data_IF_141779231294
#
_entry.id   IF_141779231294
#
_cell.length_a   1.000
_cell.length_b   1.000
_cell.length_c   1.000
_cell.angle_alpha   90.00
_cell.angle_beta   90.00
_cell.angle_gamma   90.00
#
_symmetry.space_group_name_H-M   'P 1'
#
loop_
_entity.id
_entity.type
_entity.pdbx_description
1 polymer ?
#
# COMPACT_ATOMS: atom_id res chain seq x y z
N UNK A 1 -5.17 36.28 20.35
CA UNK A 1 -3.28 36.03 20.55
C UNK A 1 -3.30 35.07 19.55
N UNK A 2 -2.40 35.27 18.84
CA UNK A 2 -1.83 34.30 17.75
C UNK A 2 -0.63 33.57 18.09
N UNK A 3 -0.43 32.75 19.26
CA UNK A 3 0.51 31.58 19.00
C UNK A 3 0.90 31.08 17.84
N UNK A 4 2.09 32.05 17.08
CA UNK A 4 3.33 31.71 16.25
C UNK A 4 3.98 30.46 16.86
N UNK A 5 4.07 28.88 16.56
CA UNK A 5 4.70 28.14 17.09
C UNK A 5 5.83 28.24 15.56
N UNK A 6 7.27 28.16 16.33
CA UNK A 6 8.10 27.68 15.30
C UNK A 6 8.32 26.51 14.34
N UNK A 7 8.18 27.30 12.98
CA UNK A 7 8.89 26.69 11.83
C UNK A 7 9.99 26.04 12.46
N UNK A 8 10.01 24.85 13.06
CA UNK A 8 11.13 23.86 13.17
C UNK A 8 11.45 22.51 12.91
N UNK A 9 12.08 21.48 12.26
CA UNK A 9 12.53 19.83 11.94
C UNK A 9 12.08 19.81 13.59
N UNK A 10 11.39 18.52 13.63
CA UNK A 10 11.03 18.17 14.82
C UNK A 10 9.82 18.65 15.40
N UNK A 11 9.13 19.51 15.15
CA UNK A 11 7.85 20.13 15.64
C UNK A 11 6.52 19.41 15.70
N UNK A 12 5.89 18.14 16.58
CA UNK A 12 4.76 17.45 16.63
C UNK A 12 3.33 18.97 15.62
N UNK A 13 3.34 18.04 14.72
CA UNK A 13 1.93 18.42 13.91
C UNK A 13 1.11 17.85 14.32
N UNK A 14 -0.31 18.25 14.65
CA UNK A 14 -1.21 17.50 15.62
C UNK A 14 -2.87 18.07 13.95
N UNK A 15 -3.17 16.73 13.60
CA UNK A 15 -4.70 16.74 13.21
C UNK A 15 -5.61 15.50 13.37
N UNK A 16 -6.74 16.09 13.52
CA UNK A 16 -7.69 16.00 13.95
C UNK A 16 -9.13 15.66 13.20
N UNK A 17 -9.57 15.13 12.19
CA UNK A 17 -10.28 15.48 11.38
C UNK A 17 -11.58 14.26 11.19
N UNK A 18 -13.06 14.20 11.02
CA UNK A 18 -14.06 13.31 11.24
C UNK A 18 -13.72 12.72 9.70
N UNK A 19 -13.21 13.21 8.70
CA UNK A 19 -12.96 12.22 7.49
C UNK A 19 -11.99 12.00 7.61
N UNK A 20 -11.00 11.64 7.96
CA UNK A 20 -9.71 10.74 8.44
C UNK A 20 -9.31 9.25 8.20
N UNK A 21 -10.28 8.75 8.99
CA UNK A 21 -10.60 7.34 8.55
C UNK A 21 -10.68 7.15 7.24
N UNK A 22 -11.80 7.39 6.13
CA UNK A 22 -12.20 7.07 4.94
C UNK A 22 -11.15 7.66 3.59
N UNK A 23 -10.58 8.79 3.93
CA UNK A 23 -9.50 9.40 3.37
C UNK A 23 -8.22 8.02 3.78
N UNK A 24 -7.56 8.19 4.83
CA UNK A 24 -6.55 7.41 4.89
C UNK A 24 -6.85 5.60 4.07
N UNK A 25 -8.45 5.31 4.29
CA UNK A 25 -8.62 4.05 3.52
C UNK A 25 -8.68 4.15 2.44
N UNK A 26 -9.05 5.31 1.45
CA UNK A 26 -8.90 5.59 0.34
C UNK A 26 -7.03 5.52 -0.24
N UNK A 27 -6.54 6.18 0.34
CA UNK A 27 -4.90 6.08 -0.10
C UNK A 27 -4.45 4.36 0.13
N UNK A 28 -5.02 4.18 1.25
CA UNK A 28 -4.27 2.95 1.51
C UNK A 28 -4.88 1.03 0.77
N UNK A 29 -5.37 1.76 -0.14
CA UNK A 29 -6.50 0.74 -1.07
C UNK A 29 -5.83 1.06 -2.04
N UNK A 30 -6.14 2.73 -2.92
CA UNK A 30 -4.79 2.86 -4.08
C UNK A 30 -3.44 2.48 -4.07
N UNK A 31 -3.05 2.82 -3.06
CA UNK A 31 -1.38 1.96 -3.38
C UNK A 31 -1.43 0.64 -3.01
N UNK A 32 -2.20 -0.32 -2.27
CA UNK A 32 -2.02 -2.02 -2.18
C UNK A 32 -2.08 -1.98 -3.90
N UNK A 33 -3.58 -1.50 -4.36
CA UNK A 33 -3.65 -1.69 -5.83
C UNK A 33 -2.34 -1.91 -6.93
N UNK A 34 -1.82 -0.56 -6.32
CA UNK A 34 -0.31 -0.52 -7.21
C UNK A 34 0.63 -1.37 -6.93
N UNK A 35 0.74 -1.93 -5.47
CA UNK A 35 1.68 -2.84 -5.04
C UNK A 35 1.81 -4.41 -5.93
N UNK A 36 3.01 -4.96 -6.82
CA UNK A 36 2.62 -5.91 -7.53
C UNK A 36 2.97 -6.68 -6.74
N UNK A 37 3.25 -7.24 -5.43
CA UNK A 37 3.47 -7.95 -4.34
C UNK A 37 2.33 -8.40 -3.67
N UNK A 38 0.87 -7.42 -3.68
CA UNK A 38 -0.30 -7.86 -3.16
C UNK A 38 -1.11 -8.32 -4.14
N UNK A 39 -1.29 -8.10 -5.60
CA UNK A 39 -1.99 -8.69 -6.54
C UNK A 39 -1.33 -10.25 -7.17
N UNK A 40 0.16 -10.03 -6.97
CA UNK A 40 0.68 -10.90 -7.86
C UNK A 40 0.56 -12.63 -7.82
N UNK A 41 0.47 -12.64 -6.27
CA UNK A 41 0.33 -14.00 -6.03
C UNK A 41 -0.90 -14.62 -5.93
N UNK A 42 -2.35 -13.87 -5.95
CA UNK A 42 -3.75 -14.12 -6.18
C UNK A 42 -3.70 -14.04 -7.56
N UNK A 43 -2.73 -13.40 -8.53
CA UNK A 43 -3.04 -13.78 -10.61
C UNK A 43 -2.66 -14.73 -10.53
N UNK A 44 -1.37 -15.51 -10.06
CA UNK A 44 -0.60 -16.76 -10.39
C UNK A 44 -1.64 -17.99 -9.35
N UNK A 45 -1.81 -17.69 -8.32
CA UNK A 45 -3.33 -18.54 -8.14
C UNK A 45 -4.56 -18.91 -8.70
N UNK A 46 -4.94 -17.57 -9.35
CA UNK A 46 -6.07 -17.59 -9.93
C UNK A 46 -5.74 -18.69 -11.46
N UNK A 47 -4.55 -18.13 -12.44
CA UNK A 47 -4.10 -18.99 -13.10
C UNK A 47 -3.87 -20.32 -12.91
N UNK A 48 -3.53 -20.83 -12.11
CA UNK A 48 -3.35 -22.44 -11.55
C UNK A 48 -4.84 -23.14 -11.25
N UNK A 49 -5.85 -22.49 -10.76
CA UNK A 49 -6.71 -23.00 -10.61
C UNK A 49 -7.79 -22.99 -11.87
N UNK A 50 -7.21 -22.15 -12.92
CA UNK A 50 -8.16 -21.77 -13.87
C UNK A 50 -7.76 -23.22 -14.88
N UNK A 51 -6.48 -23.31 -14.38
CA UNK A 51 -5.55 -24.77 -15.56
C UNK A 51 -6.04 -25.92 -15.37
N UNK A 52 -6.10 -25.86 -13.64
CA UNK A 52 -6.74 -26.99 -13.30
C UNK A 52 -8.07 -27.33 -13.46
N UNK A 53 -8.92 -26.83 -13.44
CA UNK A 53 -10.69 -26.62 -13.23
C UNK A 53 -10.85 -27.31 -15.12
N UNK A 54 -9.95 -26.11 -16.06
CA UNK A 54 -10.17 -26.65 -17.35
C UNK A 54 -9.84 -27.73 -17.63
N UNK A 55 -8.44 -28.06 -16.93
CA UNK A 55 -8.10 -29.46 -17.30
C UNK A 55 -8.86 -30.76 -16.40
N UNK A 56 -9.60 -30.77 -15.69
CA UNK A 56 -10.69 -31.29 -14.77
C UNK A 56 -12.44 -31.28 -15.67
N UNK A 57 -12.15 -30.65 -16.15
CA UNK A 57 -13.49 -30.04 -17.25
C UNK A 57 -13.23 -31.45 -18.52
N UNK A 58 -12.49 -31.40 -18.93
CA UNK A 58 -11.80 -32.14 -20.30
C UNK A 58 -11.90 -33.43 -20.13
N UNK A 59 -11.59 -34.14 -18.84
CA UNK A 59 -11.84 -35.10 -18.33
C UNK A 59 -12.81 -36.35 -17.93
N UNK A 60 -14.23 -35.17 -17.97
CA UNK A 60 -15.55 -35.22 -17.81
C UNK A 60 -16.02 -36.21 -19.21
N UNK A 61 -16.47 -37.45 -18.92
CA UNK A 61 -17.26 -37.96 -19.78
C UNK A 61 -18.39 -37.39 -20.53
N UNK A 62 -18.06 -37.22 -21.98
CA UNK A 62 -19.04 -36.57 -22.87
C UNK A 62 -18.34 -35.04 -22.80
N UNK A 63 -17.76 -34.65 -22.54
CA UNK A 63 -17.06 -33.38 -23.09
C UNK A 63 -15.85 -33.24 -23.65
N UNK A 64 -15.29 -34.70 -24.48
CA UNK A 64 -14.26 -34.59 -24.85
C UNK A 64 -14.16 -33.88 -25.99
N UNK A 65 -13.17 -32.92 -26.17
CA UNK A 65 -12.90 -31.73 -27.10
C UNK A 65 -13.00 -32.33 -28.80
N UNK A 66 -13.76 -31.79 -29.53
CA UNK A 66 -13.74 -32.07 -30.89
C UNK A 66 -12.68 -31.55 -31.41
N UNK A 67 -12.59 -30.22 -31.18
CA UNK A 67 -11.37 -29.53 -31.77
C UNK A 67 -10.87 -28.59 -30.59
N UNK A 68 -9.48 -28.17 -31.18
CA UNK A 68 -8.60 -27.02 -30.49
C UNK A 68 -9.36 -26.06 -30.11
N UNK A 69 -10.32 -25.38 -31.06
CA UNK A 69 -10.90 -24.59 -30.79
C UNK A 69 -11.72 -24.48 -29.41
N UNK A 70 -12.82 -25.49 -28.91
CA UNK A 70 -12.79 -25.98 -28.40
C UNK A 70 -11.97 -26.06 -26.71
N UNK A 71 -11.11 -26.70 -26.78
CA UNK A 71 -9.84 -26.50 -25.55
C UNK A 71 -9.66 -24.78 -25.42
N UNK A 72 -9.62 -24.02 -26.74
CA UNK A 72 -8.99 -22.73 -26.19
C UNK A 72 -10.41 -22.04 -25.88
N UNK A 73 -11.37 -22.02 -25.98
CA UNK A 73 -12.44 -21.31 -25.19
C UNK A 73 -12.72 -21.62 -24.13
N UNK A 74 -12.94 -23.14 -23.51
CA UNK A 74 -13.42 -23.64 -22.15
C UNK A 74 -12.12 -22.87 -21.23
N UNK A 75 -10.73 -22.67 -22.19
CA UNK A 75 -9.56 -22.51 -21.02
C UNK A 75 -9.70 -20.54 -21.01
N UNK A 76 -9.90 -20.02 -21.60
CA UNK A 76 -10.13 -18.64 -21.95
C UNK A 76 -11.50 -18.20 -20.52
N UNK A 77 -13.25 -19.20 -20.67
CA UNK A 77 -13.64 -18.72 -19.99
C UNK A 77 -13.33 -19.06 -18.33
N UNK A 78 -12.68 -20.84 -18.07
CA UNK A 78 -11.98 -20.52 -16.75
C UNK A 78 -10.93 -19.34 -16.37
N UNK A 79 -10.37 -18.74 -17.46
CA UNK A 79 -9.11 -17.76 -17.15
C UNK A 79 -10.38 -16.79 -16.82
N UNK A 80 -11.29 -16.16 -17.51
CA UNK A 80 -12.24 -15.05 -16.74
C UNK A 80 -12.63 -15.27 -15.81
N UNK A 81 -13.67 -16.27 -15.48
CA UNK A 81 -14.15 -16.46 -14.20
C UNK A 81 -13.45 -16.53 -13.32
N UNK A 82 -12.46 -17.23 -13.20
CA UNK A 82 -11.55 -17.83 -11.62
C UNK A 82 -10.98 -15.95 -11.41
N UNK A 83 -10.25 -15.75 -12.59
CA UNK A 83 -9.31 -14.66 -12.44
C UNK A 83 -10.75 -13.10 -11.87
N UNK A 84 -11.96 -13.17 -12.20
CA UNK A 84 -12.77 -12.22 -11.92
C UNK A 84 -13.09 -12.60 -10.20
N UNK A 85 -13.07 -13.91 -10.18
CA UNK A 85 -13.86 -14.20 -8.54
C UNK A 85 -12.43 -14.27 -7.80
N UNK A 86 -11.49 -14.21 -8.02
CA UNK A 86 -10.48 -14.32 -7.49
C UNK A 86 -9.77 -12.86 -7.17
N UNK A 87 -10.27 -11.66 -8.05
CA UNK A 87 -9.84 -10.44 -7.85
C UNK A 87 -11.12 -9.69 -6.77
N UNK A 88 -12.52 -10.30 -7.10
CA UNK A 88 -12.94 -9.67 -6.25
C UNK A 88 -13.18 -10.03 -4.82
N UNK A 89 -12.26 -11.56 -4.35
CA UNK A 89 -12.13 -11.72 -3.37
C UNK A 89 -10.88 -11.20 -2.84
N UNK A 90 -9.94 -10.55 -3.56
CA UNK A 90 -8.70 -10.10 -3.00
C UNK A 90 -9.28 -8.52 -2.86
N UNK A 91 -9.97 -8.25 -3.36
CA UNK A 91 -10.89 -6.59 -2.71
C UNK A 91 -11.55 -6.41 -1.73
N UNK A 92 -12.11 -7.59 -1.35
CA UNK A 92 -12.68 -7.78 -0.41
C UNK A 92 -11.88 -8.08 0.73
N UNK A 93 -11.23 -9.26 0.65
CA UNK A 93 -9.92 -9.04 1.70
C UNK A 93 -9.24 -8.11 2.23
N UNK A 94 -8.85 -7.13 0.85
CA UNK A 94 -8.10 -5.82 0.99
C UNK A 94 -9.14 -5.08 1.96
N UNK A 95 -9.95 -4.69 1.42
CA UNK A 95 -11.09 -3.87 2.04
C UNK A 95 -10.85 -4.23 3.95
N UNK A 96 -11.15 -5.45 3.80
CA UNK A 96 -11.13 -5.47 5.80
C UNK A 96 -9.94 -5.77 6.29
N UNK A 97 -8.97 -6.03 5.50
CA UNK A 97 -7.18 -5.46 5.99
C UNK A 97 -6.91 -4.29 6.24
N UNK A 98 -7.50 -3.05 5.55
CA UNK A 98 -6.99 -1.60 5.74
C UNK A 98 -7.98 -0.95 6.52
N UNK A 99 -9.62 -1.47 6.37
CA UNK A 99 -10.66 -1.25 7.52
C UNK A 99 -9.96 -1.66 8.98
N UNK A 100 -9.42 -2.51 9.12
CA UNK A 100 -8.72 -3.03 10.65
C UNK A 100 -7.81 -2.62 10.72
N UNK A 101 -6.67 -2.21 10.02
CA UNK A 101 -5.93 -1.33 10.16
C UNK A 101 -5.79 0.09 10.42
N UNK A 102 -7.02 0.94 9.99
CA UNK A 102 -7.21 2.32 9.69
C UNK A 102 -8.16 1.76 11.26
N UNK A 103 -8.63 1.25 11.60
CA UNK A 103 -9.21 0.97 13.10
C UNK A 103 -8.53 1.01 14.04
N UNK A 104 -7.21 0.66 13.89
CA UNK A 104 -6.73 0.53 15.12
C UNK A 104 -5.58 1.72 15.24
N UNK A 105 -5.44 2.85 13.99
CA UNK A 105 -4.69 3.41 14.05
C UNK A 105 -5.11 5.18 13.86
N UNK A 106 -6.03 5.07 13.15
CA UNK A 106 -7.19 6.37 13.54
C UNK A 106 -8.62 6.40 13.77
N UNK A 107 -8.80 6.53 14.89
CA UNK A 107 -10.37 6.34 15.78
C UNK A 107 -10.55 8.00 15.00
N UNK A 108 -11.97 7.99 14.87
CA UNK A 108 -12.69 9.35 14.48
C UNK A 108 -12.13 10.10 15.93
N UNK A 109 -11.76 11.04 15.78
CA UNK A 109 -11.24 12.13 16.77
C UNK A 109 -10.04 11.93 17.08
N UNK A 110 -9.09 11.15 16.96
CA UNK A 110 -7.96 10.53 17.23
C UNK A 110 -6.54 11.43 16.72
N UNK A 111 -5.99 12.45 17.62
CA UNK A 111 -5.48 13.15 17.44
C UNK A 111 -3.47 12.61 16.75
N UNK A 112 -3.44 12.34 15.39
CA UNK A 112 -2.49 12.43 14.85
C UNK A 112 -1.58 13.15 14.80
N UNK A 113 -0.51 12.67 15.45
CA UNK A 113 1.31 13.92 14.89
C UNK A 113 2.01 13.35 14.54
N UNK A 114 3.00 13.94 13.92
CA UNK A 114 3.88 13.70 12.80
C UNK A 114 4.86 14.92 13.57
N UNK A 115 6.13 14.18 13.58
CA UNK A 115 7.22 14.84 13.46
C UNK A 115 8.63 14.73 12.62
N UNK A 116 8.85 15.37 11.74
CA UNK A 116 10.22 15.24 10.85
C UNK A 116 11.30 15.41 11.98
N UNK A 117 12.09 14.63 11.98
CA UNK A 117 13.43 14.63 12.59
C UNK A 117 14.66 14.58 11.48
N UNK A 118 15.65 15.20 11.88
CA UNK A 118 17.19 14.70 10.85
C UNK A 118 17.36 13.44 10.42
N UNK A 119 16.34 12.37 11.55
CA UNK A 119 17.12 11.41 11.17
C UNK A 119 15.50 9.77 10.96
N UNK A 120 15.11 10.60 11.40
CA UNK A 120 13.57 9.17 11.83
C UNK A 120 12.54 10.69 11.22
N UNK A 121 11.51 9.75 11.01
CA UNK A 121 9.70 10.22 10.68
C UNK A 121 9.57 9.37 12.39
N UNK A 122 8.84 10.21 12.78
CA UNK A 122 7.93 9.73 14.01
C UNK A 122 6.18 10.55 13.93
N UNK A 123 5.57 9.30 14.13
CA UNK A 123 4.03 9.20 13.97
C UNK A 123 3.66 8.27 14.81
N UNK A 124 2.81 9.44 15.69
CA UNK A 124 2.56 8.98 17.34
C UNK A 124 0.52 9.34 16.90
N UNK A 125 0.14 7.82 17.27
CA UNK A 125 -1.27 7.96 17.03
C UNK A 125 -1.61 7.90 18.91
N UNK A 126 -3.20 8.23 19.07
CA UNK A 126 -3.23 8.30 20.75
C UNK A 126 -2.85 6.67 21.53
N UNK A 127 -2.40 5.42 20.57
CA UNK A 127 -2.29 4.13 21.25
C UNK A 127 -0.74 4.03 21.22
N UNK A 128 -0.02 4.43 19.72
CA UNK A 128 1.60 3.92 19.56
C UNK A 128 2.15 4.95 18.81
N UNK A 129 3.06 5.00 19.09
CA UNK A 129 3.94 5.93 18.59
C UNK A 129 5.03 5.23 18.09
N UNK A 130 5.51 5.37 16.55
CA UNK A 130 6.32 4.70 15.41
C UNK A 130 7.56 5.76 15.27
N UNK A 131 8.81 5.44 15.46
CA UNK A 131 9.38 5.63 14.81
C UNK A 131 10.11 4.96 13.50
N UNK A 132 9.85 5.75 12.30
CA UNK A 132 10.34 4.95 10.62
C UNK A 132 11.77 5.92 10.11
N UNK A 133 13.13 5.42 10.93
CA UNK A 133 14.07 5.45 10.14
C UNK A 133 14.25 5.79 8.81
N UNK A 134 14.38 6.98 8.06
CA UNK A 134 14.39 7.35 6.12
C UNK A 134 14.84 6.61 5.80
N UNK A 135 16.11 5.32 5.81
CA UNK A 135 17.12 4.29 5.78
C UNK A 135 16.07 3.06 5.52
N UNK A 136 14.58 3.21 6.30
CA UNK A 136 13.45 1.83 6.39
C UNK A 136 12.60 1.95 5.43
N UNK A 137 12.45 3.15 4.89
CA UNK A 137 11.56 3.32 4.04
C UNK A 137 11.52 3.01 2.55
N UNK A 138 10.91 1.99 2.42
CA UNK A 138 10.95 1.12 0.73
C UNK A 138 10.62 2.40 -0.26
N UNK A 139 9.44 3.09 -0.05
CA UNK A 139 8.64 3.41 -0.95
C UNK A 139 7.63 4.61 -0.01
N UNK A 140 7.57 5.75 -0.79
CA UNK A 140 6.77 6.40 -0.62
C UNK A 140 5.80 7.67 -2.07
N UNK A 141 4.30 7.40 -1.70
CA UNK A 141 3.85 7.71 -3.11
C UNK A 141 2.42 8.70 -2.81
N UNK A 142 1.96 9.59 -3.17
CA UNK A 142 0.56 10.76 -3.13
C UNK A 142 -0.46 9.89 -3.51
N UNK A 143 -1.54 10.15 -2.70
CA UNK A 143 -2.54 9.58 -3.47
C UNK A 143 -3.15 10.92 -3.13
N UNK A 144 -3.79 11.87 -4.20
CA UNK A 144 -4.98 13.00 -3.21
C UNK A 144 -3.85 13.67 -2.39
N UNK A 145 -4.61 13.83 -1.66
CA UNK A 145 -4.73 14.85 0.13
C UNK A 145 -3.34 13.66 1.05
N UNK A 146 -3.58 12.51 0.73
CA UNK A 146 -2.48 11.46 1.42
C UNK A 146 -1.35 11.25 1.03
N UNK A 147 -0.45 11.78 2.09
CA UNK A 147 1.61 10.64 1.49
C UNK A 147 1.00 9.48 2.28
N UNK A 148 1.47 8.48 1.36
CA UNK A 148 1.44 6.75 1.68
C UNK A 148 3.09 6.46 2.01
N UNK A 149 3.56 6.31 3.39
CA UNK A 149 4.25 5.71 3.22
C UNK A 149 4.44 3.82 3.81
N UNK A 150 5.68 3.46 2.89
CA UNK A 150 5.74 1.90 2.94
C UNK A 150 6.98 2.12 3.31
N UNK A 151 7.26 1.38 4.65
CA UNK A 151 8.54 0.97 5.43
C UNK A 151 8.71 -0.43 5.78
N UNK A 152 10.19 -1.15 5.29
CA UNK A 152 10.72 -2.73 4.93
C UNK A 152 9.90 -3.45 6.07
N UNK A 153 9.85 -2.79 6.96
CA UNK A 153 9.69 -3.90 8.09
C UNK A 153 8.35 -3.57 9.32
N UNK A 154 7.87 -2.42 8.99
CA UNK A 154 6.78 -1.66 9.67
C UNK A 154 5.30 -1.60 9.04
N UNK A 155 4.10 -1.21 9.32
CA UNK A 155 3.24 -1.29 8.82
C UNK A 155 3.05 0.11 7.93
N UNK A 156 2.37 -0.31 7.00
CA UNK A 156 2.56 1.22 6.18
C UNK A 156 0.99 2.34 6.60
N UNK A 157 1.88 3.34 6.45
CA UNK A 157 1.00 4.58 7.36
C UNK A 157 0.30 5.78 5.84
N UNK A 158 -0.81 5.69 5.95
CA UNK A 158 -0.58 7.06 5.00
C UNK A 158 -1.40 8.23 6.45
N UNK A 159 -0.37 9.60 5.93
CA UNK A 159 0.00 10.67 6.71
C UNK A 159 -1.04 11.93 5.87
N UNK A 160 -1.66 12.95 6.32
CA UNK A 160 -2.60 14.04 5.62
C UNK A 160 -1.67 14.73 4.95
N UNK A 161 -1.64 15.63 3.99
CA UNK A 161 -0.87 16.37 3.61
C UNK A 161 -0.70 17.47 4.60
N UNK A 162 -1.79 18.10 5.34
CA UNK A 162 -1.74 19.40 5.74
C UNK A 162 -0.82 18.65 7.21
N UNK A 163 -0.36 17.76 7.67
CA UNK A 163 0.60 17.84 8.60
C UNK A 163 2.09 17.72 7.68
N UNK A 164 2.35 17.33 6.15
CA UNK A 164 3.52 17.59 5.92
C UNK A 164 3.62 18.47 4.93
N UNK A 165 4.59 19.60 5.99
CA UNK A 165 5.00 20.63 5.24
C UNK A 165 5.68 20.42 3.83
N UNK A 166 5.55 21.37 2.78
CA UNK A 166 6.97 21.23 1.57
C UNK A 166 7.96 20.98 1.88
N UNK A 167 8.49 21.77 3.09
CA UNK A 167 10.06 21.21 3.05
C UNK A 167 10.06 19.78 3.84
N UNK A 168 9.29 19.16 5.15
CA UNK A 168 9.35 17.73 5.13
C UNK A 168 9.00 16.93 3.79
N UNK A 169 8.36 17.05 3.09
CA UNK A 169 7.91 16.57 2.07
C UNK A 169 9.16 16.05 1.30
N UNK A 170 9.82 17.21 0.72
CA UNK A 170 10.84 17.63 0.07
C UNK A 170 12.30 16.94 0.61
N UNK A 171 12.41 17.12 2.21
CA UNK A 171 13.24 16.18 2.85
C UNK A 171 13.07 14.42 3.07
N UNK A 172 11.70 13.95 3.19
CA UNK A 172 11.45 12.76 2.69
C UNK A 172 11.90 12.21 1.39
N UNK A 173 11.12 13.25 0.74
CA UNK A 173 12.08 12.60 -0.84
C UNK A 173 13.51 12.95 -1.11
N UNK A 174 14.58 13.77 -1.01
CA UNK A 174 15.50 13.75 -0.94
C UNK A 174 16.57 12.47 -0.30
N UNK A 175 16.14 11.93 1.43
CA UNK A 175 16.64 11.05 1.84
C UNK A 175 16.07 9.58 0.73
N UNK A 176 15.28 9.44 0.26
CA UNK A 176 14.86 8.09 -0.39
C UNK A 176 15.26 8.06 -1.54
N UNK A 177 15.66 8.92 -2.16
CA UNK A 177 16.66 9.61 -3.16
C UNK A 177 18.31 8.79 -3.07
N UNK A 178 18.55 9.91 -1.97
CA UNK A 178 19.83 8.99 -1.62
C UNK A 178 20.08 7.17 -1.08
N UNK A 179 19.06 6.96 -0.83
CA UNK A 179 18.93 5.95 -0.44
C UNK A 179 18.82 4.22 -2.05
N UNK A 180 18.18 5.40 -2.16
CA UNK A 180 18.48 4.31 -3.73
C UNK A 180 19.87 4.37 -5.06
N UNK A 181 20.77 5.04 -4.87
CA UNK A 181 21.75 5.03 -5.18
C UNK A 181 22.58 3.72 -4.88
N UNK A 182 22.63 3.08 -5.83
CA UNK A 182 23.02 1.71 -5.92
C UNK A 182 24.82 1.87 -5.21
N UNK A 183 25.20 1.20 -4.19
CA UNK A 183 26.65 1.35 -3.87
C UNK A 183 27.62 0.53 -4.32
N UNK A 184 28.15 1.28 -5.54
CA UNK A 184 29.61 1.02 -6.25
C UNK A 184 29.90 1.88 -7.26
N UNK A 185 31.01 1.64 -7.68
CA UNK A 185 32.55 1.37 -6.42
C UNK A 185 32.84 2.70 -6.11
N UNK A 186 33.83 2.44 -4.86
CA UNK A 186 34.68 3.46 -4.85
C UNK A 186 36.07 2.80 -5.98
N UNK A 187 36.15 3.59 -7.02
CA UNK A 187 37.53 3.74 -7.95
C UNK A 187 38.06 5.47 -7.55
N UNK A 188 39.32 5.33 -6.54
CA UNK A 188 40.02 6.06 -6.47
C UNK A 188 41.30 5.20 -7.33
N UNK A 189 41.73 5.58 -8.02
CA UNK A 189 43.43 4.85 -8.93
C UNK A 189 42.86 4.64 -10.46
#
# INVERSE_FOLDING_TARGET
>A
MSVTWSQGAGVNRYFADASLPSRETAALKAFARRDPRNWFPVAVNAVVIAVLLAWLYLQLPGHAPKAVIDVALVGVMAFVVVGAVSYLWWELALASRVRRAVARKSRVGALLTSSFGPRALRVTTPEISYEIPYTSIEQVARFGDMLVIKPVNQVVMALPMELVTRHDYVLVMSKLERGSTPVGPLTDR
#
